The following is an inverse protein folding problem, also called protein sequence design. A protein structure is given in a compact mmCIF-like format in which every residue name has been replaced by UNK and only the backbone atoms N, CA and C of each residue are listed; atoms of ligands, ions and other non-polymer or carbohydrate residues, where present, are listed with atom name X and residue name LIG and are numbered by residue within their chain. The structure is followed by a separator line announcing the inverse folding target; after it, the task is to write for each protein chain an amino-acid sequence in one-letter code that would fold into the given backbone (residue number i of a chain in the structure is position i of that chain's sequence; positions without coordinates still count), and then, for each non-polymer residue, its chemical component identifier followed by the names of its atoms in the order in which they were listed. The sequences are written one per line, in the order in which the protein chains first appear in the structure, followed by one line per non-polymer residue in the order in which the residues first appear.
data_IF_271837250933
#
_entry.id   IF_271837250933
#
_cell.length_a   1.000
_cell.length_b   1.000
_cell.length_c   1.000
_cell.angle_alpha   90.00
_cell.angle_beta   90.00
_cell.angle_gamma   90.00
#
_symmetry.space_group_name_H-M   'P 1'
#
loop_
_entity.id
_entity.type
_entity.pdbx_description
1 polymer ?
#
# COMPACT_ATOMS: atom_id res chain seq x y z
N UNK A 1 -9.95 45.68 -1.29
CA UNK A 1 -10.76 44.48 -2.08
C UNK A 1 -10.45 43.97 -3.29
N UNK A 2 -10.21 44.69 -4.02
CA UNK A 2 -9.32 43.79 -6.09
C UNK A 2 -8.17 42.60 -5.10
N UNK A 3 -7.46 43.05 -4.35
CA UNK A 3 -6.62 42.33 -3.81
C UNK A 3 -7.18 40.75 -3.14
N UNK A 4 -7.76 40.89 -2.32
CA UNK A 4 -8.73 39.31 -1.29
C UNK A 4 -9.45 39.03 -2.82
N UNK A 5 -9.98 39.48 -3.90
CA UNK A 5 -10.75 38.77 -4.87
C UNK A 5 -10.05 38.18 -5.37
N UNK A 6 -8.90 38.45 -5.91
CA UNK A 6 -7.42 37.31 -6.32
C UNK A 6 -6.92 36.59 -5.78
N UNK A 7 -7.21 36.82 -4.62
CA UNK A 7 -6.72 35.29 -3.94
C UNK A 7 -6.75 34.22 -3.54
N UNK A 8 -8.49 34.63 -3.24
CA UNK A 8 -9.63 33.61 -3.24
C UNK A 8 -9.99 33.35 -4.44
N UNK A 9 -10.04 33.70 -5.97
CA UNK A 9 -10.12 33.50 -7.12
C UNK A 9 -8.82 32.16 -7.40
N UNK A 10 -7.93 33.19 -6.75
CA UNK A 10 -6.39 31.93 -7.43
C UNK A 10 -6.15 30.43 -6.46
N UNK A 11 -6.81 30.39 -5.14
CA UNK A 11 -7.12 29.55 -4.36
C UNK A 11 -8.35 28.81 -4.63
N UNK A 12 -9.37 29.24 -5.36
CA UNK A 12 -10.35 28.32 -5.96
C UNK A 12 -10.00 27.58 -6.96
N UNK A 13 -9.21 28.55 -8.25
CA UNK A 13 -8.23 27.85 -9.60
C UNK A 13 -7.73 26.61 -8.73
N UNK A 14 -6.71 26.72 -7.71
CA UNK A 14 -5.82 25.54 -7.10
C UNK A 14 -6.90 24.91 -6.32
N UNK A 15 -7.37 25.16 -5.91
CA UNK A 15 -8.61 24.07 -5.44
C UNK A 15 -9.27 23.12 -6.01
N UNK A 16 -9.95 23.69 -7.75
CA UNK A 16 -10.44 22.77 -9.17
C UNK A 16 -9.43 21.84 -9.08
N UNK A 17 -8.24 22.18 -9.82
CA UNK A 17 -7.15 21.70 -10.01
C UNK A 17 -6.86 20.33 -8.89
N UNK A 18 -7.03 20.36 -7.93
CA UNK A 18 -6.46 19.60 -7.14
C UNK A 18 -7.46 18.82 -6.23
N UNK A 19 -8.75 19.19 -6.53
CA UNK A 19 -10.07 18.23 -6.37
C UNK A 19 -10.08 17.24 -6.91
N UNK A 20 -8.90 16.97 -8.07
CA UNK A 20 -8.85 15.42 -8.92
C UNK A 20 -8.10 15.08 -7.48
N UNK A 21 -7.39 15.27 -7.00
CA UNK A 21 -6.07 14.83 -5.62
C UNK A 21 -6.34 15.45 -4.54
N UNK A 22 -7.77 14.38 -3.82
CA UNK A 22 -8.23 14.86 -2.34
C UNK A 22 -7.98 15.70 -2.02
N UNK A 23 -8.28 17.17 -2.14
CA UNK A 23 -7.57 18.55 -1.43
C UNK A 23 -9.25 18.49 -0.39
N UNK A 24 -8.53 19.25 0.93
CA UNK A 24 -9.48 19.18 1.91
C UNK A 24 -9.29 20.80 1.95
N UNK A 25 -10.81 21.27 1.95
CA UNK A 25 -10.99 22.53 1.95
C UNK A 25 -11.79 23.35 3.61
N UNK A 26 -11.29 24.17 4.03
CA UNK A 26 -11.84 24.83 5.17
C UNK A 26 -12.75 26.00 4.61
N UNK A 27 -13.99 26.04 5.52
CA UNK A 27 -14.74 27.21 5.64
C UNK A 27 -15.51 27.23 6.42
N UNK A 28 -15.38 28.45 7.02
CA UNK A 28 -15.93 29.10 8.36
C UNK A 28 -15.48 28.20 9.66
N UNK A 29 -14.01 27.84 9.52
CA UNK A 29 -13.73 26.77 10.70
C UNK A 29 -14.19 25.45 10.51
N UNK A 30 -14.88 25.33 9.77
CA UNK A 30 -15.12 23.68 9.48
C UNK A 30 -14.65 22.68 8.21
N UNK A 31 -14.15 21.73 8.51
CA UNK A 31 -13.57 21.34 7.29
C UNK A 31 -14.78 20.72 6.07
N UNK A 32 -14.41 20.88 4.83
CA UNK A 32 -15.26 20.73 3.92
C UNK A 32 -14.64 19.64 3.11
N UNK A 33 -14.50 18.29 3.60
CA UNK A 33 -14.11 17.02 2.04
C UNK A 33 -14.84 17.04 1.23
N UNK A 34 -14.85 16.52 -0.30
CA UNK A 34 -14.88 15.89 -1.29
C UNK A 34 -15.68 16.68 -1.79
N UNK A 35 -16.17 18.60 -1.79
CA UNK A 35 -16.62 19.33 -2.31
C UNK A 35 -16.64 19.56 -3.90
N UNK A 36 -16.87 18.59 -4.59
CA UNK A 36 -17.09 18.56 -6.63
C UNK A 36 -18.21 19.46 -6.53
N UNK A 37 -17.98 20.89 -6.88
CA UNK A 37 -18.60 21.63 -6.76
C UNK A 37 -18.55 21.95 -8.35
N UNK A 38 -19.72 21.84 -8.82
CA UNK A 38 -20.13 22.37 -10.18
C UNK A 38 -19.99 24.25 -10.32
N UNK A 39 -20.26 24.80 -9.23
CA UNK A 39 -19.80 26.15 -9.04
C UNK A 39 -19.68 26.70 -7.94
N UNK A 40 -19.03 27.29 -7.66
CA UNK A 40 -18.39 27.77 -6.35
C UNK A 40 -18.79 29.55 -6.37
N UNK A 41 -19.83 29.94 -5.29
CA UNK A 41 -20.21 31.19 -5.33
C UNK A 41 -19.65 31.88 -3.73
N UNK A 42 -18.71 32.71 -3.93
CA UNK A 42 -18.13 34.07 -3.29
C UNK A 42 -18.81 34.81 -3.11
N UNK A 43 -19.22 35.20 -1.58
CA UNK A 43 -20.40 36.11 -1.31
C UNK A 43 -19.39 37.11 -0.23
N UNK A 44 -19.41 38.43 -0.91
CA UNK A 44 -18.27 39.51 0.54
C UNK A 44 -19.54 40.03 1.13
N UNK A 45 -19.47 39.99 2.44
CA UNK A 45 -20.01 40.49 3.53
C UNK A 45 -20.03 42.00 3.71
N UNK A 46 -20.72 43.25 4.05
CA UNK A 46 -20.37 44.47 4.03
C UNK A 46 -19.33 45.02 5.21
N UNK A 47 -19.32 43.66 6.10
CA UNK A 47 -18.97 44.10 7.79
C UNK A 47 -17.71 43.23 8.06
N UNK A 48 -16.86 42.73 7.28
CA UNK A 48 -15.53 42.34 7.81
C UNK A 48 -14.32 41.86 6.91
N UNK A 49 -13.38 41.66 7.35
CA UNK A 49 -12.04 41.35 7.19
C UNK A 49 -12.33 39.68 6.77
N UNK A 50 -13.55 39.21 6.91
CA UNK A 50 -14.03 37.77 6.55
C UNK A 50 -14.46 37.57 5.02
N UNK A 51 -14.46 37.37 4.01
CA UNK A 51 -15.02 36.31 3.29
C UNK A 51 -15.70 35.46 3.83
N UNK A 52 -17.22 35.19 3.22
CA UNK A 52 -18.15 33.62 3.18
C UNK A 52 -17.76 32.61 2.07
N UNK A 53 -17.82 32.03 2.42
CA UNK A 53 -18.25 30.87 1.04
C UNK A 53 -19.43 30.24 1.22
N UNK A 54 -20.63 30.89 0.38
CA UNK A 54 -21.80 30.12 0.46
C UNK A 54 -21.63 29.24 -0.92
N UNK A 55 -21.56 28.07 0.12
CA UNK A 55 -21.37 26.66 -1.09
C UNK A 55 -23.22 26.58 -1.41
N UNK A 56 -23.75 26.72 -2.32
CA UNK A 56 -25.24 26.14 -2.19
C UNK A 56 -25.47 24.77 -2.34
N UNK A 57 -26.11 24.50 -1.26
CA UNK A 57 -26.96 23.50 -1.09
C UNK A 57 -26.18 22.01 -1.96
N UNK A 58 -25.10 21.49 -1.67
CA UNK A 58 -24.83 20.67 -2.17
C UNK A 58 -25.51 19.55 -2.07
N UNK A 59 -25.94 19.33 -3.32
CA UNK A 59 -26.50 17.97 -3.52
C UNK A 59 -25.90 16.46 -3.64
N UNK A 60 -25.59 16.32 -2.29
CA UNK A 60 -24.85 15.10 -2.35
C UNK A 60 -25.13 13.91 -3.28
N UNK A 61 -24.99 13.94 -4.07
CA UNK A 61 -25.53 12.25 -4.69
C UNK A 61 -24.65 11.43 -4.05
N UNK A 62 -24.96 10.49 -3.02
CA UNK A 62 -24.31 9.77 -2.57
C UNK A 62 -23.18 9.13 -3.41
N UNK A 63 -22.11 9.87 -3.22
CA UNK A 63 -20.87 8.96 -4.00
C UNK A 63 -20.43 8.24 -2.46
N UNK A 64 -20.92 6.56 -2.52
CA UNK A 64 -20.30 5.69 -1.10
C UNK A 64 -19.12 5.87 -1.76
N UNK A 65 -18.47 7.23 -1.21
CA UNK A 65 -16.36 7.19 -0.68
C UNK A 65 -16.59 7.46 0.79
N UNK A 66 -16.57 6.26 1.53
CA UNK A 66 -16.39 6.63 2.94
C UNK A 66 -14.61 6.74 2.97
N UNK A 67 -14.70 7.91 2.85
CA UNK A 67 -13.00 8.85 3.10
C UNK A 67 -13.06 8.45 4.51
N UNK A 68 -12.26 7.93 5.00
CA UNK A 68 -11.21 7.34 6.54
C UNK A 68 -10.61 8.77 6.63
N UNK A 69 -11.23 9.53 7.39
CA UNK A 69 -10.32 10.73 8.02
C UNK A 69 -8.97 9.94 9.13
N UNK A 70 -8.18 9.86 8.74
CA UNK A 70 -7.00 9.82 10.24
C UNK A 70 -6.98 11.18 10.66
N UNK A 71 -8.28 11.26 11.74
CA UNK A 71 -8.43 12.12 12.74
C UNK A 71 -7.00 11.88 13.78
N UNK A 72 -5.65 12.60 13.23
CA UNK A 72 -4.61 12.99 14.16
C UNK A 72 -5.50 13.65 14.87
N UNK A 73 -6.25 13.89 16.35
CA UNK A 73 -6.26 14.82 17.24
C UNK A 73 -5.02 14.78 18.16
N UNK A 74 -4.13 16.00 17.63
CA UNK A 74 -2.95 16.48 18.60
C UNK A 74 -3.38 16.75 19.82
N UNK A 75 -3.89 15.83 20.56
CA UNK A 75 -3.96 15.81 22.17
C UNK A 75 -2.16 16.47 22.21
N UNK A 76 -2.33 17.41 23.00
CA UNK A 76 -0.83 17.94 23.82
C UNK A 76 -0.98 17.74 25.10
N UNK A 77 -0.68 16.38 25.13
CA UNK A 77 -0.23 15.64 26.31
C UNK A 77 1.26 16.45 26.94
N UNK A 78 0.61 17.71 27.69
CA UNK A 78 2.14 17.99 28.68
C UNK A 78 2.69 16.83 29.46
N UNK A 79 3.55 15.85 28.99
CA UNK A 79 4.64 15.14 29.63
C UNK A 79 5.35 13.86 28.77
N UNK A 80 6.15 14.30 28.78
CA UNK A 80 7.41 13.26 28.69
C UNK A 80 6.88 12.83 27.07
N UNK A 81 8.04 13.59 26.37
CA UNK A 81 8.65 13.30 24.40
C UNK A 81 9.31 11.85 24.71
N UNK A 82 8.48 10.61 24.26
CA UNK A 82 8.54 9.45 23.53
C UNK A 82 7.60 9.83 21.92
N UNK A 83 8.66 10.72 21.36
CA UNK A 83 7.93 10.99 19.91
C UNK A 83 8.04 9.84 18.83
N UNK A 84 7.81 9.01 19.32
CA UNK A 84 7.65 7.56 18.23
C UNK A 84 6.29 8.18 17.72
N UNK A 85 6.92 8.55 16.14
CA UNK A 85 5.96 8.80 14.70
C UNK A 85 4.99 7.28 14.35
N UNK A 86 3.87 7.25 14.48
CA UNK A 86 2.77 6.07 14.16
C UNK A 86 2.69 5.82 13.03
N UNK A 87 2.99 6.86 12.21
CA UNK A 87 2.41 6.79 10.55
C UNK A 87 3.10 7.65 10.33
N UNK A 88 3.13 7.78 8.71
CA UNK A 88 4.07 9.10 8.04
C UNK A 88 4.24 8.59 7.00
N UNK A 89 5.46 9.57 5.92
CA UNK A 89 4.97 9.39 4.42
C UNK A 89 6.75 9.21 4.34
N UNK A 90 7.26 8.22 2.83
CA UNK A 90 8.14 7.86 2.65
C UNK A 90 8.17 7.59 1.20
N UNK A 91 8.72 8.75 0.18
CA UNK A 91 8.93 8.56 -1.03
C UNK A 91 7.27 8.29 -1.56
N UNK A 92 6.47 9.18 -1.31
CA UNK A 92 5.60 9.66 -1.65
C UNK A 92 4.56 8.27 -0.97
N UNK A 93 4.71 7.50 -0.06
CA UNK A 93 3.66 6.39 -0.04
C UNK A 93 3.46 6.36 1.82
N UNK A 94 2.46 6.07 2.33
CA UNK A 94 2.09 6.17 3.73
C UNK A 94 2.54 4.68 4.02
N UNK A 95 3.56 5.40 5.42
CA UNK A 95 3.59 4.28 6.27
C UNK A 95 2.93 3.76 7.55
N UNK A 96 2.64 3.06 8.54
CA UNK A 96 2.12 2.61 9.77
C UNK A 96 3.66 1.63 10.91
N UNK A 97 3.63 2.48 11.29
CA UNK A 97 4.64 1.57 12.60
C UNK A 97 3.46 1.03 12.84
N UNK A 98 3.49 -0.62 13.10
CA UNK A 98 2.89 -1.51 13.94
C UNK A 98 3.62 -1.89 15.35
N UNK A 99 4.65 -1.31 15.93
CA UNK A 99 5.18 -1.98 16.71
C UNK A 99 5.89 -2.94 16.33
N UNK A 100 6.59 -3.41 14.80
CA UNK A 100 7.35 -4.78 14.65
C UNK A 100 8.74 -3.68 14.45
N UNK A 101 9.78 -4.96 13.61
CA UNK A 101 11.32 -4.25 13.69
C UNK A 101 11.13 -3.12 12.05
N UNK A 102 9.98 -3.45 11.51
CA UNK A 102 10.02 -2.38 10.05
C UNK A 102 8.30 -1.85 10.25
N UNK A 103 8.63 -0.54 9.43
CA UNK A 103 7.07 0.26 9.39
C UNK A 103 6.58 -0.92 8.12
N UNK A 104 5.52 -0.49 7.90
CA UNK A 104 4.19 -1.42 6.53
C UNK A 104 4.12 -0.11 6.03
N UNK A 105 3.86 0.03 4.52
CA UNK A 105 3.07 0.12 3.64
C UNK A 105 1.29 0.37 4.18
N UNK A 106 0.54 1.26 4.14
CA UNK A 106 -0.64 0.94 4.14
C UNK A 106 -1.36 0.27 2.47
N UNK A 107 -0.94 0.76 1.34
CA UNK A 107 -1.02 0.02 0.32
C UNK A 107 -0.36 -1.01 -0.18
N UNK A 108 -1.12 -1.88 -1.37
CA UNK A 108 0.30 -2.67 -2.19
C UNK A 108 0.87 -1.56 -3.36
N UNK A 109 2.06 -2.32 -3.83
CA UNK A 109 2.53 -1.63 -4.75
C UNK A 109 1.34 -1.70 -5.58
N UNK A 110 1.36 -0.44 -6.68
CA UNK A 110 0.45 -0.11 -7.82
C UNK A 110 -1.02 0.20 -7.43
N UNK A 111 -1.35 -0.05 -5.91
CA UNK A 111 -2.50 0.29 -5.25
C UNK A 111 -2.43 1.85 -4.47
N UNK A 112 -3.74 2.76 -4.60
CA UNK A 112 -3.40 3.87 -4.30
C UNK A 112 -4.88 3.42 -3.08
N UNK A 113 -5.71 2.89 -2.63
CA UNK A 113 -6.03 2.61 -1.46
C UNK A 113 -6.22 1.31 -0.57
N UNK A 114 -6.09 1.00 0.42
CA UNK A 114 -5.78 -0.12 1.29
C UNK A 114 -6.20 -1.17 0.84
N UNK A 115 -7.38 -1.17 0.21
CA UNK A 115 -8.72 -2.16 -0.20
C UNK A 115 -8.10 -2.63 -1.48
N UNK A 116 -7.22 -1.78 -2.68
CA UNK A 116 -6.79 -2.54 -4.11
C UNK A 116 -6.15 -3.32 -3.82
N UNK A 117 -6.13 -4.38 -4.44
CA UNK A 117 -5.33 -6.08 -5.14
C UNK A 117 -3.68 -4.84 -5.57
N UNK A 118 -3.66 -3.68 -6.14
CA UNK A 118 -2.48 -3.72 -6.99
C UNK A 118 -2.01 -4.29 -7.95
N UNK A 119 -0.49 -3.95 -8.23
CA UNK A 119 -0.02 -5.16 -9.41
C UNK A 119 0.68 -6.40 -8.84
N UNK A 120 0.44 -6.95 -9.88
CA UNK A 120 1.07 -8.55 -9.71
C UNK A 120 2.50 -8.59 -9.99
N UNK A 121 3.31 -9.11 -9.42
CA UNK A 121 4.62 -9.21 -9.63
C UNK A 121 5.05 -11.02 -9.46
N UNK A 122 6.15 -11.29 -10.58
CA UNK A 122 6.75 -12.70 -10.44
C UNK A 122 7.67 -12.43 -9.60
N UNK A 123 8.52 -13.38 -8.63
CA UNK A 123 9.42 -13.08 -8.25
C UNK A 123 10.33 -12.73 -8.52
N UNK A 124 11.21 -11.69 -8.44
CA UNK A 124 12.47 -11.13 -8.82
C UNK A 124 11.98 -10.35 -10.24
N UNK A 125 10.78 -9.92 -10.20
CA UNK A 125 10.54 -9.11 -11.50
C UNK A 125 9.92 -7.78 -11.04
N UNK A 126 10.07 -6.86 -11.85
CA UNK A 126 10.07 -5.28 -11.66
C UNK A 126 8.74 -4.77 -11.96
N UNK A 127 8.47 -5.42 -13.20
CA UNK A 127 6.91 -4.81 -13.98
C UNK A 127 6.32 -6.17 -13.85
N UNK A 128 4.81 -5.75 -14.41
CA UNK A 128 3.68 -6.72 -14.49
C UNK A 128 3.76 -7.43 -15.53
N UNK A 129 3.02 -8.37 -16.30
CA UNK A 129 3.34 -9.21 -17.30
C UNK A 129 1.73 -9.98 -17.65
N UNK A 130 1.29 -10.33 -18.95
CA UNK A 130 -0.12 -10.46 -19.33
C UNK A 130 -0.07 -11.98 -18.93
N UNK A 131 1.23 -13.07 -18.78
CA UNK A 131 1.60 -14.30 -18.56
C UNK A 131 2.59 -14.80 -17.28
N UNK A 132 2.13 -15.38 -16.04
CA UNK A 132 3.04 -15.62 -15.04
C UNK A 132 3.24 -16.68 -15.28
N UNK A 133 4.66 -17.41 -16.23
CA UNK A 133 4.80 -18.68 -16.58
C UNK A 133 6.37 -18.76 -16.58
N UNK A 134 7.10 -20.07 -16.85
CA UNK A 134 8.59 -20.23 -16.86
C UNK A 134 8.67 -19.60 -18.33
N UNK A 135 7.92 -19.68 -19.38
CA UNK A 135 8.19 -19.55 -20.57
C UNK A 135 8.55 -18.05 -21.12
N UNK A 136 7.94 -16.79 -20.13
CA UNK A 136 7.97 -15.53 -20.13
C UNK A 136 8.90 -14.86 -18.14
N UNK A 137 10.11 -15.78 -17.54
CA UNK A 137 10.43 -15.83 -16.40
C UNK A 137 11.70 -15.06 -16.64
N UNK A 138 11.80 -13.80 -16.12
CA UNK A 138 12.96 -13.49 -16.23
C UNK A 138 14.20 -13.90 -15.73
N UNK A 139 14.48 -15.32 -14.91
CA UNK A 139 15.53 -15.76 -14.28
C UNK A 139 15.29 -17.35 -15.14
N UNK A 140 15.27 -17.42 -16.09
CA UNK A 140 14.76 -18.64 -16.07
C UNK A 140 13.91 -19.21 -17.14
N UNK A 141 14.03 -20.18 -18.29
CA UNK A 141 13.18 -20.28 -19.16
C UNK A 141 12.07 -21.27 -18.66
N UNK A 142 12.62 -22.49 -17.87
CA UNK A 142 12.67 -23.61 -17.10
C UNK A 142 12.90 -23.53 -15.77
N UNK A 143 11.90 -24.66 -15.07
CA UNK A 143 12.86 -25.01 -13.75
C UNK A 143 14.00 -25.48 -13.30
N UNK A 144 14.84 -26.03 -14.38
CA UNK A 144 15.99 -26.40 -14.47
C UNK A 144 16.73 -25.25 -15.08
N UNK A 145 16.99 -24.12 -15.46
CA UNK A 145 17.68 -23.52 -15.75
C UNK A 145 17.50 -22.29 -15.56
N UNK A 146 17.28 -22.08 -14.13
CA UNK A 146 17.80 -20.55 -13.46
C UNK A 146 18.81 -19.80 -13.98
N UNK A 147 19.20 -18.42 -13.85
CA UNK A 147 20.02 -17.97 -14.64
C UNK A 147 20.38 -16.84 -12.89
N UNK A 148 19.75 -16.88 -11.75
CA UNK A 148 19.80 -16.44 -10.63
C UNK A 148 18.89 -16.68 -9.73
N UNK A 149 19.68 -16.71 -8.59
CA UNK A 149 18.85 -16.83 -7.06
C UNK A 149 18.89 -18.48 -7.19
N UNK A 150 20.06 -19.24 -7.29
CA UNK A 150 19.90 -20.55 -7.09
C UNK A 150 21.19 -21.00 -6.20
N UNK A 151 21.23 -21.33 -5.05
CA UNK A 151 21.92 -22.42 -3.74
C UNK A 151 22.31 -23.64 -4.72
N UNK A 152 21.46 -24.32 -5.81
CA UNK A 152 21.68 -25.82 -6.21
C UNK A 152 21.74 -26.00 -7.62
N UNK A 153 23.23 -26.27 -8.37
CA UNK A 153 23.37 -26.74 -9.67
C UNK A 153 22.52 -27.44 -10.32
N UNK A 154 20.96 -28.46 -9.22
CA UNK A 154 19.98 -28.95 -10.19
C UNK A 154 19.29 -28.11 -10.48
N UNK A 155 19.06 -26.75 -10.21
CA UNK A 155 18.13 -25.80 -10.54
C UNK A 155 18.82 -24.91 -11.76
N UNK A 156 19.71 -24.84 -12.10
CA UNK A 156 20.53 -23.88 -13.00
C UNK A 156 21.96 -23.11 -12.30
N UNK A 157 22.48 -22.22 -12.87
CA UNK A 157 23.64 -21.10 -12.38
C UNK A 157 23.37 -20.76 -10.76
N UNK A 158 24.30 -21.51 -10.12
CA UNK A 158 24.51 -21.35 -8.43
C UNK A 158 25.17 -20.09 -8.35
N UNK A 159 24.73 -19.02 -7.95
CA UNK A 159 25.00 -17.62 -7.23
C UNK A 159 24.86 -17.29 -5.67
N UNK A 160 24.04 -18.29 -5.08
CA UNK A 160 23.75 -18.37 -3.82
C UNK A 160 23.44 -17.37 -2.99
N UNK A 161 22.60 -16.27 -3.78
CA UNK A 161 21.59 -15.73 -3.87
C UNK A 161 20.38 -16.35 -2.86
N UNK A 162 20.23 -15.28 -1.94
CA UNK A 162 18.66 -16.21 -0.73
C UNK A 162 17.69 -14.95 -0.49
N UNK A 163 18.19 -13.62 -1.20
CA UNK A 163 17.57 -12.58 -1.21
C UNK A 163 17.74 -11.63 -1.99
N UNK A 164 16.37 -10.91 -2.51
CA UNK A 164 16.48 -10.31 -3.61
C UNK A 164 17.80 -8.76 -3.67
N UNK A 165 18.12 -8.86 -4.72
CA UNK A 165 18.96 -7.92 -5.37
C UNK A 165 17.64 -6.38 -5.03
N UNK A 166 18.37 -4.85 -4.66
CA UNK A 166 17.67 -3.91 -5.05
C UNK A 166 17.02 -3.92 -6.35
N UNK A 167 17.35 -4.24 -7.59
CA UNK A 167 17.43 -3.60 -8.89
C UNK A 167 16.17 -4.56 -9.56
N UNK A 168 15.99 -6.19 -8.45
CA UNK A 168 14.83 -7.29 -8.47
C UNK A 168 13.83 -6.99 -7.60
N UNK A 169 13.85 -5.64 -6.73
CA UNK A 169 12.55 -5.82 -6.24
C UNK A 169 11.91 -5.14 -6.19
N UNK A 170 10.05 -5.82 -6.30
CA UNK A 170 9.55 -4.85 -7.14
C UNK A 170 8.69 -3.33 -6.54
N UNK A 171 9.01 -3.30 -5.05
CA UNK A 171 8.42 -2.32 -3.92
C UNK A 171 9.93 -1.32 -4.39
N UNK A 172 11.08 -1.69 -4.28
CA UNK A 172 12.55 -0.44 -4.37
C UNK A 172 12.12 0.08 -5.73
N UNK A 173 11.82 -0.99 -6.60
CA UNK A 173 11.89 -0.51 -8.32
C UNK A 173 10.75 0.94 -8.59
N UNK A 174 9.36 0.37 -7.91
CA UNK A 174 8.55 0.86 -8.43
C UNK A 174 8.01 2.11 -7.60
N UNK A 175 8.75 1.90 -5.93
CA UNK A 175 8.13 3.04 -4.86
C UNK A 175 9.80 4.23 -4.86
N UNK A 176 11.29 3.53 -5.10
CA UNK A 176 12.05 4.23 -4.67
C UNK A 176 12.03 4.63 -2.58
N UNK A 177 13.44 5.30 -2.74
CA UNK A 177 13.58 5.63 -1.55
C UNK A 177 13.85 4.66 -0.79
N UNK A 178 13.50 4.41 0.33
CA UNK A 178 13.93 3.27 1.45
C UNK A 178 12.83 2.21 1.38
N UNK A 179 12.04 2.35 0.58
CA UNK A 179 10.60 0.72 0.48
C UNK A 179 11.89 -0.09 0.28
N UNK A 180 11.52 -1.45 0.28
CA UNK A 180 11.75 -2.54 -0.31
C UNK A 180 10.62 -3.71 -0.11
N UNK A 181 10.37 -5.09 -0.30
CA UNK A 181 9.77 -6.03 -0.52
C UNK A 181 10.16 -6.44 1.19
N UNK A 182 9.23 -7.42 2.25
CA UNK A 182 10.40 -7.40 3.27
C UNK A 182 10.62 -9.04 3.51
N UNK A 183 11.20 -9.47 4.08
CA UNK A 183 11.60 -10.40 4.01
C UNK A 183 10.62 -11.24 5.06
N UNK A 184 11.09 -12.68 4.52
CA UNK A 184 10.66 -13.61 5.22
C UNK A 184 10.67 -14.28 6.59
N UNK A 185 11.57 -13.39 7.20
CA UNK A 185 11.42 -13.28 8.69
C UNK A 185 10.62 -11.97 9.03
N UNK A 186 10.72 -11.49 8.72
CA UNK A 186 9.63 -9.58 8.43
C UNK A 186 8.19 -10.29 8.40
N UNK A 187 7.94 -11.07 7.41
CA UNK A 187 6.58 -11.13 7.24
C UNK A 187 5.83 -11.72 8.29
N UNK A 188 7.08 -13.32 8.68
CA UNK A 188 6.65 -14.42 10.15
C UNK A 188 6.85 -13.63 11.18
N UNK A 189 7.47 -12.46 11.87
CA UNK A 189 6.94 -10.98 12.56
C UNK A 189 5.50 -10.80 12.74
N UNK A 190 5.38 -10.51 11.33
CA UNK A 190 4.04 -9.79 11.25
C UNK A 190 2.88 -10.74 11.36
N UNK A 191 2.84 -12.49 11.05
CA UNK A 191 2.12 -13.29 11.25
C UNK A 191 2.01 -13.23 12.99
N UNK A 192 3.46 -13.57 13.62
CA UNK A 192 3.44 -14.33 14.31
C UNK A 192 3.05 -12.96 15.69
N UNK A 193 3.71 -11.81 15.68
CA UNK A 193 2.98 -10.63 16.54
C UNK A 193 2.00 -9.70 16.59
N UNK A 194 0.88 -10.53 15.61
CA UNK A 194 -0.09 -9.15 15.11
C UNK A 194 -1.34 -10.19 15.19
N UNK A 195 -2.55 -9.04 15.45
CA UNK A 195 -3.93 -9.88 15.73
C UNK A 195 -4.33 -9.43 14.34
N UNK A 196 -4.77 -10.94 13.87
CA UNK A 196 -5.51 -10.70 12.82
C UNK A 196 -7.07 -10.97 12.31
N UNK A 197 -7.97 -9.88 11.99
CA UNK A 197 -9.36 -9.72 12.17
C UNK A 197 -9.81 -9.90 10.73
N UNK A 198 -10.26 -10.65 10.36
CA UNK A 198 -11.08 -11.14 9.02
C UNK A 198 -12.10 -9.72 8.94
N UNK A 199 -12.41 -8.83 8.01
CA UNK A 199 -13.14 -7.80 7.33
C UNK A 199 -13.25 -7.92 6.18
N UNK A 200 -14.64 -6.77 6.09
CA UNK A 200 -14.84 -6.71 4.53
C UNK A 200 -14.91 -4.59 4.82
N UNK A 201 -13.32 -4.35 3.71
CA UNK A 201 -13.12 -3.13 3.60
C UNK A 201 -14.01 -2.57 2.29
N UNK A 202 -14.73 -1.73 1.90
CA UNK A 202 -15.46 -1.46 0.60
C UNK A 202 -15.47 -2.30 0.04
N UNK A 203 -16.00 -3.00 0.59
CA UNK A 203 -16.37 -4.60 -0.17
C UNK A 203 -15.73 -5.48 -0.91
N UNK A 204 -13.95 -5.34 -0.27
CA UNK A 204 -13.34 -6.79 -0.22
C UNK A 204 -13.16 -7.19 1.03
N UNK A 205 -13.22 -8.37 0.79
CA UNK A 205 -12.55 -9.13 2.17
C UNK A 205 -10.86 -9.10 2.14
N UNK A 206 -10.67 -9.36 3.26
CA UNK A 206 -9.12 -9.01 3.87
C UNK A 206 -9.15 -9.32 5.35
N UNK A 207 -7.92 -9.24 5.71
CA UNK A 207 -6.90 -8.94 7.22
C UNK A 207 -7.47 -7.13 7.52
N UNK A 208 -7.37 -7.03 8.66
CA UNK A 208 -7.25 -5.81 9.10
C UNK A 208 -6.13 -6.61 10.20
N UNK A 209 -4.88 -6.28 10.28
CA UNK A 209 -4.02 -6.70 10.57
C UNK A 209 -3.53 -5.64 11.83
N UNK A 210 -3.38 -6.10 13.04
CA UNK A 210 -3.37 -5.19 14.44
C UNK A 210 -2.04 -5.56 15.05
N UNK A 211 -0.77 -4.88 14.72
CA UNK A 211 0.09 -4.62 15.56
C UNK A 211 0.20 -4.62 16.86
N UNK A 212 1.35 -4.58 18.04
CA UNK A 212 1.26 -4.98 19.79
C UNK A 212 0.89 -3.08 19.64
N UNK A 213 1.13 -2.50 19.13
CA UNK A 213 1.33 -1.01 19.55
C UNK A 213 -0.01 -0.66 19.39
N UNK A 214 -1.50 -1.19 19.08
CA UNK A 214 -2.50 -0.75 18.55
C UNK A 214 -2.95 -0.60 17.10
N UNK A 215 -1.49 0.00 16.42
CA UNK A 215 -2.04 0.60 15.12
C UNK A 215 -2.16 -0.25 14.04
N UNK A 216 -2.59 -0.46 12.82
CA UNK A 216 -3.03 -1.25 12.00
C UNK A 216 -3.06 -1.50 10.48
N UNK A 217 -2.95 -1.83 9.52
CA UNK A 217 -2.97 -2.01 8.14
C UNK A 217 -3.99 -2.81 7.40
N UNK A 218 -4.52 -3.05 6.28
CA UNK A 218 -5.31 -3.97 5.65
C UNK A 218 -4.87 -4.76 4.46
N UNK A 219 -5.03 -5.84 4.85
CA UNK A 219 -4.37 -7.02 3.62
C UNK A 219 -5.64 -7.43 2.90
N UNK A 220 -5.68 -6.53 1.86
CA UNK A 220 -7.25 -7.70 1.03
C UNK A 220 -6.76 -9.08 0.26
N UNK A 221 -7.71 -9.60 0.18
CA UNK A 221 -7.61 -10.78 0.20
C UNK A 221 -7.31 -10.68 -1.70
N UNK A 222 -6.36 -10.41 -2.34
CA UNK A 222 -5.75 -10.15 -3.70
C UNK A 222 -5.62 -11.24 -5.17
N UNK A 223 -6.16 -12.45 -4.22
CA UNK A 223 -5.72 -13.64 -5.02
C UNK A 223 -4.26 -13.41 -5.60
N UNK A 224 -4.34 -13.77 -6.76
CA UNK A 224 -2.81 -14.06 -7.45
C UNK A 224 -3.10 -14.30 -8.84
N UNK A 225 -1.62 -14.07 -9.80
CA UNK A 225 -2.07 -14.63 -11.21
C UNK A 225 -1.12 -15.89 -11.07
N UNK A 226 -1.64 -16.95 -12.29
CA UNK A 226 -1.14 -18.18 -12.44
C UNK A 226 -1.37 -18.19 -14.23
N UNK A 227 -0.23 -18.32 -14.95
CA UNK A 227 -0.39 -18.52 -16.20
C UNK A 227 -0.96 -16.68 -16.72
N UNK A 228 -1.98 -17.01 -17.60
CA UNK A 228 -3.06 -15.56 -17.58
C UNK A 228 -3.82 -15.56 -16.86
N UNK A 229 -4.04 -16.35 -15.64
CA UNK A 229 -5.54 -16.54 -15.20
C UNK A 229 -5.34 -15.71 -13.92
N UNK A 230 -6.46 -14.82 -13.23
CA UNK A 230 -6.45 -14.64 -11.87
C UNK A 230 -6.77 -15.76 -11.04
N UNK A 231 -6.54 -16.33 -10.01
CA UNK A 231 -7.10 -17.08 -9.38
C UNK A 231 -7.65 -16.53 -8.07
N UNK A 232 -8.77 -16.69 -7.71
CA UNK A 232 -9.44 -16.14 -6.50
C UNK A 232 -9.32 -15.01 -5.57
N UNK A 233 -10.49 -14.31 -5.42
CA UNK A 233 -10.47 -13.17 -4.61
C UNK A 233 -10.94 -13.75 -2.60
N UNK A 234 -10.72 -15.17 -2.87
CA UNK A 234 -11.17 -15.61 -1.07
C UNK A 234 -9.39 -15.48 -0.69
N UNK A 235 -8.47 -15.63 -1.68
CA UNK A 235 -6.63 -15.85 -0.89
C UNK A 235 -5.88 -14.42 -0.65
N UNK A 236 -5.66 -14.23 0.10
CA UNK A 236 -4.23 -13.44 0.26
C UNK A 236 -2.90 -14.04 -0.58
N UNK A 237 -2.28 -13.31 -0.93
CA UNK A 237 -0.80 -13.86 -1.72
C UNK A 237 0.01 -12.79 -1.66
N UNK A 238 1.00 -12.82 -0.55
CA UNK A 238 2.37 -11.65 -0.71
C UNK A 238 3.51 -12.23 -0.38
N UNK A 239 4.16 -12.12 -1.62
CA UNK A 239 5.73 -11.89 -2.00
C UNK A 239 6.30 -10.94 -0.24
N UNK A 240 7.62 -12.38 -0.16
CA UNK A 240 8.49 -11.80 0.69
C UNK A 240 9.76 -11.38 -0.45
N UNK A 241 10.57 -10.94 -0.07
CA UNK A 241 12.28 -10.85 -1.04
C UNK A 241 12.72 -11.87 -0.68
N UNK A 242 12.43 -12.67 0.05
CA UNK A 242 13.17 -14.46 0.28
C UNK A 242 13.10 -15.54 -0.57
N UNK A 243 13.84 -16.21 -1.08
CA UNK A 243 13.93 -16.91 -1.45
C UNK A 243 13.62 -18.44 -0.63
N UNK A 244 13.15 -19.56 -0.96
CA UNK A 244 13.15 -21.03 -0.20
C UNK A 244 14.64 -21.22 0.46
N UNK A 245 14.89 -21.36 1.24
CA UNK A 245 16.28 -22.11 1.85
C UNK A 245 15.80 -23.22 2.42
N UNK A 246 14.27 -23.50 2.56
CA UNK A 246 13.82 -24.91 3.88
C UNK A 246 13.78 -26.15 2.96
N UNK A 247 13.38 -26.15 1.79
CA UNK A 247 13.03 -27.07 1.04
C UNK A 247 14.48 -27.22 -0.45
N UNK A 248 15.46 -26.35 0.23
CA UNK A 248 16.67 -26.05 -1.41
C UNK A 248 15.80 -25.96 -2.61
N UNK A 249 14.45 -26.15 -2.71
CA UNK A 249 13.63 -25.73 -4.07
C UNK A 249 14.20 -24.45 -4.83
N UNK A 250 15.00 -23.79 -5.42
CA UNK A 250 15.48 -22.75 -6.46
C UNK A 250 14.05 -22.17 -7.45
N UNK A 251 13.24 -23.11 -7.38
CA UNK A 251 11.96 -22.91 -8.13
C UNK A 251 11.08 -21.77 -7.51
N UNK A 252 11.37 -21.93 -6.22
CA UNK A 252 10.11 -21.57 -5.12
C UNK A 252 10.97 -20.41 -4.31
N UNK A 253 9.84 -19.17 -4.05
CA UNK A 253 10.00 -18.66 -2.72
C UNK A 253 9.06 -18.12 -2.16
N UNK A 254 9.60 -17.20 -1.01
CA UNK A 254 8.71 -17.54 0.32
C UNK A 254 7.49 -16.37 0.51
N UNK A 255 6.55 -16.87 0.86
CA UNK A 255 5.65 -15.63 0.98
C UNK A 255 4.03 -16.03 2.18
N UNK A 256 3.85 -14.90 2.80
CA UNK A 256 2.48 -15.10 3.27
C UNK A 256 1.47 -15.27 2.43
N UNK A 257 0.33 -16.52 3.02
CA UNK A 257 -1.21 -16.72 2.34
C UNK A 257 -2.03 -16.58 3.90
N UNK A 258 -3.34 -16.00 3.36
CA UNK A 258 -4.25 -16.12 4.07
C UNK A 258 -5.32 -16.59 3.16
N UNK A 259 -6.30 -17.28 4.02
CA UNK A 259 -7.98 -17.56 3.75
C UNK A 259 -8.40 -16.88 5.12
N UNK A 260 -9.79 -16.59 5.28
CA UNK A 260 -10.71 -15.38 6.14
C UNK A 260 -11.03 -16.36 6.91
N UNK A 261 -9.82 -17.86 7.32
CA UNK A 261 -10.05 -18.61 8.61
C UNK A 261 -8.51 -18.55 9.40
N UNK A 262 -7.45 -18.46 8.38
CA UNK A 262 -6.29 -19.01 8.39
C UNK A 262 -5.57 -17.92 7.79
N UNK A 263 -3.93 -17.92 8.55
CA UNK A 263 -2.88 -17.31 7.98
C UNK A 263 -1.53 -17.99 8.22
N UNK A 264 -1.21 -18.43 6.79
CA UNK A 264 0.38 -19.05 7.02
C UNK A 264 1.65 -18.76 6.77
N UNK A 265 2.65 -19.14 6.70
CA UNK A 265 3.74 -18.72 5.56
C UNK A 265 4.16 -20.17 4.66
N UNK A 266 4.65 -20.14 3.41
CA UNK A 266 4.62 -20.95 2.80
C UNK A 266 5.71 -20.18 1.90
N UNK A 267 5.70 -21.34 0.49
CA UNK A 267 6.64 -21.13 -0.70
C UNK A 267 5.50 -21.33 -1.39
N UNK A 268 6.24 -20.79 -2.70
CA UNK A 268 5.51 -20.77 -3.83
C UNK A 268 5.92 -20.36 -5.29
N UNK A 269 6.18 -20.93 -6.78
CA UNK A 269 6.77 -21.04 -8.07
C UNK A 269 6.72 -19.26 -8.16
N UNK A 270 8.10 -19.13 -8.20
CA UNK A 270 8.67 -17.82 -9.03
C UNK A 270 7.60 -17.39 -10.23
N UNK A 271 7.10 -18.17 -10.85
CA UNK A 271 6.62 -17.72 -11.92
C UNK A 271 5.58 -17.30 -11.59
N UNK A 272 4.88 -17.09 -10.45
CA UNK A 272 3.61 -16.88 -10.23
C UNK A 272 3.27 -15.41 -9.82
N UNK A 273 2.61 -14.95 -10.17
CA UNK A 273 2.09 -13.27 -9.78
C UNK A 273 1.35 -13.43 -8.65
N UNK A 274 1.89 -12.56 -7.42
CA UNK A 274 1.42 -12.13 -6.07
C UNK A 274 1.65 -10.68 -5.95
N UNK A 275 0.83 -10.19 -5.35
CA UNK A 275 1.00 -8.78 -4.59
C UNK A 275 2.15 -8.94 -3.62
N UNK A 276 2.12 -7.09 -4.20
CA UNK A 276 3.65 -6.61 -2.97
C UNK A 276 3.28 -5.72 -2.06
N UNK A 277 3.43 -6.33 -0.83
CA UNK A 277 3.18 -5.03 0.50
C UNK A 277 4.55 -4.77 1.19
N UNK A 278 4.89 -3.27 0.83
CA UNK A 278 6.16 -2.80 1.28
C UNK A 278 6.22 -2.63 2.35
N UNK A 279 7.61 -2.16 2.71
CA UNK A 279 8.05 -2.13 4.30
C UNK A 279 9.31 -1.47 3.86
N UNK A 280 9.38 -0.03 5.05
CA UNK A 280 11.01 0.53 4.83
C UNK A 280 11.72 0.10 6.25
N UNK A 281 12.50 0.76 6.80
CA UNK A 281 13.11 0.97 8.02
C UNK A 281 12.81 1.71 9.02
N UNK A 282 12.67 1.43 10.11
CA UNK A 282 12.57 2.64 10.93
C UNK A 282 13.80 3.10 11.39
N UNK A 283 14.13 4.79 11.40
CA UNK A 283 15.20 5.31 11.59
C UNK A 283 15.00 5.80 12.63
#
# INVERSE_FOLDING_TARGET
MKKIFAIITLAVISLVGLAQNNTVVWANGELIQDAVADSLFLYESEWADTVHLLIPKVVVREVHKTVYIHDTVYIESSGSSDNTETSGMENGHEWVDLGLSVKWATCNVGAIQPEEFGDYFAWGEVETKAIYYWSTYKYGSNWDAMTKYSTDSYYGIVDNKTVLDPEDDAATANWGGNWRMPTKAEQDELKNNCEWEWITLNGVGGYKVIGPNGNSIFLPAAGRMVSSSFVSERYGHYWSSSLDTETNNATLASHIFFISSDVDSGNEFRTTGQSVRSVCDKK
#
